data_IF_841353659235
#
_entry.id   IF_841353659235
#
_cell.length_a   1.000
_cell.length_b   1.000
_cell.length_c   1.000
_cell.angle_alpha   90.00
_cell.angle_beta   90.00
_cell.angle_gamma   90.00
#
_symmetry.space_group_name_H-M   'P 1'
#
loop_
_entity.id
_entity.type
_entity.pdbx_description
1 polymer ?
#
# COMPACT_ATOMS: atom_id res chain seq x y z
N UNK A 1 -2.31 -12.11 -8.70
CA UNK A 1 -2.19 -10.74 -8.63
C UNK A 1 -1.52 -9.97 -9.74
N UNK A 2 -0.20 -9.76 -9.44
CA UNK A 2 0.70 -8.87 -10.10
C UNK A 2 0.22 -9.10 -11.60
N UNK A 3 0.40 -10.46 -12.05
CA UNK A 3 0.56 -10.53 -13.83
C UNK A 3 -0.77 -10.40 -13.88
N UNK A 4 -1.79 -10.20 -13.56
CA UNK A 4 -3.20 -10.03 -14.12
C UNK A 4 -2.98 -8.22 -14.52
N UNK A 5 -2.28 -7.54 -14.19
CA UNK A 5 -2.24 -6.01 -14.02
C UNK A 5 -0.97 -5.62 -14.72
N UNK A 6 0.15 -6.24 -15.16
CA UNK A 6 1.46 -5.95 -15.98
C UNK A 6 1.23 -5.36 -17.52
N UNK A 7 -0.08 -5.45 -17.97
CA UNK A 7 -0.36 -5.05 -19.19
C UNK A 7 -0.90 -3.86 -19.58
N UNK A 8 -1.48 -3.75 -18.19
CA UNK A 8 -2.37 -2.17 -18.20
C UNK A 8 -1.41 -0.92 -18.43
N UNK A 9 -2.47 0.18 -18.83
CA UNK A 9 -1.11 1.28 -19.95
C UNK A 9 -0.88 1.92 -18.35
N UNK A 10 -0.11 2.74 -18.04
CA UNK A 10 0.35 3.84 -17.06
C UNK A 10 0.17 3.25 -15.37
N UNK A 11 0.29 1.83 -15.71
CA UNK A 11 1.07 0.77 -14.34
C UNK A 11 2.85 0.54 -14.95
N UNK A 12 3.58 1.51 -13.81
CA UNK A 12 5.03 1.23 -13.53
C UNK A 12 5.00 0.61 -11.92
N UNK A 13 5.86 -1.32 -12.37
CA UNK A 13 5.88 -2.08 -11.42
C UNK A 13 7.17 -1.82 -11.06
N UNK A 14 7.35 -1.64 -10.02
CA UNK A 14 8.62 -1.61 -8.88
C UNK A 14 8.88 -2.40 -8.18
N UNK A 15 9.52 -4.48 -8.72
CA UNK A 15 9.99 -4.91 -7.93
C UNK A 15 10.47 -4.70 -6.78
N UNK A 16 10.81 -4.64 -5.78
CA UNK A 16 11.65 -4.12 -4.73
C UNK A 16 12.88 -4.89 -4.57
N UNK A 17 12.46 -6.13 -4.31
CA UNK A 17 13.57 -7.51 -4.26
C UNK A 17 14.35 -7.41 -5.59
N UNK A 18 13.54 -7.51 -6.91
CA UNK A 18 14.28 -7.46 -8.08
C UNK A 18 15.17 -6.40 -8.40
N UNK A 19 14.65 -5.50 -7.80
CA UNK A 19 15.25 -4.08 -8.27
C UNK A 19 16.64 -3.72 -7.04
N UNK A 20 16.40 -3.98 -6.07
CA UNK A 20 17.35 -3.90 -4.89
C UNK A 20 17.67 -5.33 -4.20
N UNK A 21 18.13 -6.20 -4.65
CA UNK A 21 18.49 -7.37 -4.16
C UNK A 21 18.94 -7.79 -3.10
N UNK A 22 20.38 -6.70 -2.54
CA UNK A 22 21.26 -6.15 -1.31
C UNK A 22 21.03 -4.72 -0.77
N UNK A 23 19.29 -4.64 -0.88
CA UNK A 23 18.98 -3.20 0.10
C UNK A 23 19.54 -1.94 -0.23
N UNK A 24 20.34 -2.00 -1.26
CA UNK A 24 20.82 -0.74 -1.59
C UNK A 24 20.02 0.27 -2.37
N UNK A 25 18.83 0.40 -1.70
CA UNK A 25 17.59 1.09 -2.15
C UNK A 25 18.58 2.54 -3.26
N UNK A 26 17.73 2.78 -4.21
CA UNK A 26 18.13 4.31 -5.49
C UNK A 26 16.57 4.74 -4.61
N UNK A 27 16.99 5.48 -3.71
CA UNK A 27 16.24 6.56 -2.99
C UNK A 27 15.55 7.70 -4.12
N UNK A 28 16.38 8.19 -4.99
CA UNK A 28 16.09 9.15 -5.88
C UNK A 28 15.22 8.57 -7.16
N UNK A 29 15.57 7.41 -7.65
CA UNK A 29 14.89 6.88 -8.16
C UNK A 29 13.13 6.64 -8.14
N UNK A 30 12.77 5.69 -6.55
CA UNK A 30 12.31 5.42 -5.86
C UNK A 30 11.02 6.76 -5.84
N UNK A 31 11.87 8.12 -5.10
CA UNK A 31 11.73 9.37 -5.30
C UNK A 31 10.45 9.87 -6.42
N UNK A 32 11.30 9.62 -7.24
CA UNK A 32 11.01 9.85 -9.08
C UNK A 32 9.95 9.32 -9.39
N UNK A 33 9.58 7.82 -9.13
CA UNK A 33 8.86 7.37 -9.50
C UNK A 33 7.21 7.52 -8.68
N UNK A 34 7.57 7.92 -7.10
CA UNK A 34 6.12 8.50 -6.48
C UNK A 34 5.80 9.87 -7.02
N UNK A 35 6.42 10.15 -7.39
CA UNK A 35 6.21 11.97 -7.51
C UNK A 35 5.13 12.03 -9.19
N UNK A 36 5.31 10.56 -9.51
CA UNK A 36 5.01 10.61 -10.76
C UNK A 36 3.25 10.10 -10.94
N UNK A 37 3.23 9.06 -10.26
CA UNK A 37 2.45 8.31 -9.83
C UNK A 37 0.71 9.29 -8.80
N UNK A 38 -0.30 8.83 -9.45
CA UNK A 38 -1.38 9.28 -9.14
C UNK A 38 -1.99 8.66 -7.84
N UNK A 39 -1.69 7.36 -7.83
CA UNK A 39 -1.98 5.69 -7.26
C UNK A 39 -0.50 5.35 -6.90
N UNK A 40 -0.82 4.91 -5.54
CA UNK A 40 0.42 4.15 -5.24
C UNK A 40 0.05 2.74 -4.72
N UNK A 41 0.39 1.65 -4.93
CA UNK A 41 -0.45 0.49 -4.75
C UNK A 41 0.73 -0.48 -3.73
N UNK A 42 0.80 -0.94 -2.38
CA UNK A 42 1.69 -1.74 -1.86
C UNK A 42 0.79 -2.49 -1.87
N UNK A 43 1.40 -3.56 -2.83
CA UNK A 43 1.36 -5.04 -3.28
C UNK A 43 2.34 -6.03 -2.39
N UNK A 44 1.92 -7.30 -1.45
CA UNK A 44 2.87 -7.65 -1.02
C UNK A 44 2.02 -8.62 0.43
N UNK A 45 2.51 -9.84 0.14
CA UNK A 45 2.44 -10.82 1.75
C UNK A 45 2.08 -10.05 2.69
N UNK A 46 1.83 -10.59 3.78
CA UNK A 46 1.86 -10.35 5.51
C UNK A 46 2.91 -11.50 5.67
N UNK A 47 3.36 -10.60 6.33
CA UNK A 47 4.51 -11.74 7.01
C UNK A 47 4.92 -11.01 8.56
N UNK A 48 4.90 -11.86 9.31
CA UNK A 48 4.74 -11.63 11.02
C UNK A 48 3.85 -10.18 11.19
N UNK A 49 3.04 -10.69 10.96
CA UNK A 49 1.60 -9.56 11.18
C UNK A 49 1.98 -8.03 10.68
N UNK A 50 3.19 -7.71 9.93
CA UNK A 50 3.29 -6.49 9.14
C UNK A 50 3.86 -6.88 7.41
N UNK A 51 4.61 -5.48 7.00
CA UNK A 51 5.20 -5.67 5.59
C UNK A 51 6.81 -7.31 5.58
N UNK A 52 6.89 -7.49 4.14
CA UNK A 52 8.40 -7.73 4.17
C UNK A 52 9.58 -6.98 4.72
N UNK A 53 10.61 -7.76 4.96
CA UNK A 53 12.01 -6.34 5.20
C UNK A 53 12.28 -5.39 4.51
N UNK A 54 12.11 -5.76 2.93
CA UNK A 54 12.80 -4.94 1.73
C UNK A 54 11.12 -3.52 1.98
N UNK A 55 10.49 -4.03 2.09
CA UNK A 55 9.18 -2.70 1.91
C UNK A 55 9.27 -2.12 3.39
N UNK A 56 9.19 -2.67 4.65
CA UNK A 56 9.80 -1.68 5.62
C UNK A 56 10.99 -0.74 5.20
N UNK A 57 12.24 -1.28 4.90
CA UNK A 57 13.46 -0.51 4.41
C UNK A 57 12.71 0.54 3.71
N UNK A 58 12.25 0.48 2.48
CA UNK A 58 11.80 1.31 1.47
C UNK A 58 11.09 2.53 2.34
N UNK A 59 9.88 2.26 3.22
CA UNK A 59 9.56 3.15 3.89
C UNK A 59 10.53 4.49 4.61
N UNK A 60 11.80 3.43 5.41
CA UNK A 60 12.26 4.10 5.76
C UNK A 60 13.39 5.07 5.08
N UNK A 61 13.86 4.97 4.04
CA UNK A 61 15.04 5.48 3.34
C UNK A 61 14.31 5.94 2.47
N UNK A 62 13.39 5.97 1.99
CA UNK A 62 11.89 6.84 0.57
C UNK A 62 11.25 7.63 1.77
N UNK A 63 10.35 7.70 2.45
CA UNK A 63 9.76 8.63 3.26
C UNK A 63 10.85 9.37 3.87
N UNK A 64 11.54 10.68 3.49
CA UNK A 64 12.15 11.25 4.22
C UNK A 64 11.70 12.49 4.85
N UNK A 65 12.05 12.80 5.74
CA UNK A 65 11.41 14.42 6.68
C UNK A 65 11.77 15.42 5.33
N UNK A 66 10.83 16.24 5.05
CA UNK A 66 11.02 17.61 4.07
C UNK A 66 10.96 17.21 3.09
N UNK A 67 10.72 15.83 2.58
CA UNK A 67 10.21 15.26 1.32
C UNK A 67 8.66 14.91 1.57
N UNK A 68 8.71 13.73 1.92
CA UNK A 68 7.09 12.78 2.63
C UNK A 68 6.47 13.66 3.53
N UNK A 69 7.12 14.00 4.23
CA UNK A 69 6.33 15.01 5.64
C UNK A 69 7.33 15.75 6.21
N UNK A 70 7.04 16.69 7.47
CA UNK A 70 7.61 17.80 7.52
C UNK A 70 7.14 19.00 6.99
N UNK A 71 8.20 19.95 7.45
CA UNK A 71 8.06 21.32 6.77
C UNK A 71 8.69 21.26 5.19
N UNK A 72 7.82 21.80 4.05
CA UNK A 72 8.03 21.21 2.98
C UNK A 72 8.01 20.18 2.41
N UNK A 73 7.37 18.57 3.10
CA UNK A 73 7.40 17.55 2.99
C UNK A 73 6.24 17.37 2.34
N UNK A 74 5.83 17.74 1.04
CA UNK A 74 4.20 17.09 0.32
C UNK A 74 4.40 16.69 -0.53
N UNK A 75 5.41 16.19 -0.94
CA UNK A 75 5.44 15.52 -2.65
C UNK A 75 4.70 14.10 -2.69
N UNK A 76 3.99 13.47 -1.29
CA UNK A 76 3.22 12.37 -1.15
C UNK A 76 1.54 12.86 -1.17
N UNK A 77 1.75 14.31 -0.56
CA UNK A 77 0.37 14.84 -0.50
C UNK A 77 -0.72 14.57 -1.82
N UNK A 78 -1.96 14.39 -1.49
CA UNK A 78 -3.50 14.55 -2.24
C UNK A 78 -2.91 12.79 -3.38
N UNK A 79 -2.20 12.04 -3.38
CA UNK A 79 -1.84 11.13 -3.77
C UNK A 79 -2.76 9.88 -3.13
N UNK A 80 -3.31 8.97 -3.99
CA UNK A 80 -3.42 7.99 -3.22
C UNK A 80 -3.19 6.75 -2.84
N UNK A 81 -3.07 6.20 -1.76
CA UNK A 81 -2.84 4.99 -1.46
C UNK A 81 -3.45 3.59 -1.37
N UNK A 82 -3.51 2.51 -2.13
CA UNK A 82 -4.04 1.06 -2.08
C UNK A 82 -3.13 0.37 -1.71
N UNK A 83 -3.72 -0.73 -0.67
CA UNK A 83 -3.06 -1.40 0.22
C UNK A 83 -3.55 -2.88 -0.09
N UNK A 84 -2.99 -3.29 -1.06
CA UNK A 84 -3.17 -5.28 -1.45
C UNK A 84 -2.31 -5.92 -0.79
N UNK A 85 -2.80 -6.94 -0.04
CA UNK A 85 -2.50 -8.09 0.76
C UNK A 85 -2.95 -9.38 0.21
N UNK A 86 -1.84 -10.04 0.64
CA UNK A 86 -2.19 -11.70 1.15
C UNK A 86 -2.20 -12.10 2.54
N UNK A 87 -2.78 -12.52 3.01
CA UNK A 87 -2.48 -13.52 4.48
C UNK A 87 -2.29 -14.90 4.28
N UNK A 88 -1.80 -16.02 4.78
CA UNK A 88 -1.98 -17.25 5.33
C UNK A 88 -3.10 -17.90 6.18
N UNK A 89 -3.12 -16.89 6.30
CA UNK A 89 -4.74 -16.94 8.01
C UNK A 89 -5.76 -16.79 6.74
N UNK A 90 -6.94 -17.56 7.27
CA UNK A 90 -8.56 -17.41 6.56
C UNK A 90 -9.11 -16.33 7.12
N UNK A 91 -10.05 -15.71 7.10
CA UNK A 91 -10.95 -14.45 7.35
C UNK A 91 -11.50 -14.96 8.76
N UNK A 92 -11.83 -15.91 9.27
CA UNK A 92 -12.28 -16.88 10.70
C UNK A 92 -11.09 -16.74 11.66
N UNK A 93 -9.61 -16.75 11.37
CA UNK A 93 -8.30 -16.92 12.31
C UNK A 93 -8.71 -15.04 12.58
N UNK A 94 -8.59 -14.13 12.05
CA UNK A 94 -8.33 -12.98 12.13
C UNK A 94 -9.85 -11.90 13.22
N UNK A 95 -10.55 -12.93 14.43
CA UNK A 95 -11.13 -12.57 15.64
C UNK A 95 -10.82 -12.29 16.84
N UNK A 96 -11.05 -12.11 17.72
CA UNK A 96 -11.46 -12.20 19.28
C UNK A 96 -11.05 -13.46 19.33
N UNK A 97 -11.90 -14.66 18.80
CA UNK A 97 -12.04 -16.22 19.77
C UNK A 97 -10.93 -16.92 18.39
N UNK A 98 -10.54 -16.26 17.02
CA UNK A 98 -9.77 -16.76 16.06
C UNK A 98 -7.91 -17.05 16.94
N UNK A 99 -7.11 -17.87 15.59
CA UNK A 99 -5.56 -18.01 16.24
C UNK A 99 -5.09 -16.92 16.67
N UNK A 100 -5.61 -15.48 15.72
CA UNK A 100 -4.91 -14.00 15.83
C UNK A 100 -5.84 -13.51 16.73
N UNK A 101 -5.92 -13.94 17.42
CA UNK A 101 -7.04 -13.25 18.79
C UNK A 101 -7.17 -11.10 18.48
N UNK A 102 -7.11 -11.08 17.32
CA UNK A 102 -7.04 -9.80 16.27
C UNK A 102 -7.71 -9.68 15.19
N UNK A 103 -8.88 -8.60 14.94
CA UNK A 103 -9.26 -8.33 13.62
C UNK A 103 -8.26 -7.63 13.07
N UNK A 104 -8.01 -8.54 11.61
CA UNK A 104 -7.65 -7.94 10.78
C UNK A 104 -6.80 -6.47 9.99
N UNK A 105 -8.39 -5.78 10.75
CA UNK A 105 -8.22 -4.36 10.64
C UNK A 105 -6.91 -3.80 12.01
N UNK A 106 -6.44 -4.38 12.73
CA UNK A 106 -5.37 -4.06 13.51
C UNK A 106 -4.29 -4.09 12.74
N UNK A 107 -3.44 -5.08 11.64
CA UNK A 107 -2.84 -5.11 10.92
C UNK A 107 -2.63 -3.76 9.76
N UNK A 108 -4.04 -3.55 8.82
CA UNK A 108 -3.97 -2.18 8.43
C UNK A 108 -3.70 -1.18 8.88
N UNK A 109 -4.06 -0.85 10.32
CA UNK A 109 -4.02 0.73 11.29
C UNK A 109 -2.47 0.69 10.48
N UNK A 110 -0.95 0.95 11.41
CA UNK A 110 0.26 1.22 10.78
C UNK A 110 0.26 1.58 9.46
N UNK A 111 0.21 1.02 8.70
CA UNK A 111 0.08 1.36 7.12
C UNK A 111 -0.77 2.45 6.64
N UNK A 112 -1.95 2.46 7.17
CA UNK A 112 -2.98 3.30 6.85
C UNK A 112 -2.10 4.74 7.46
N UNK A 113 -1.98 4.75 8.62
CA UNK A 113 -1.30 6.02 9.37
C UNK A 113 -0.28 6.74 8.70
N UNK A 114 0.95 5.42 8.24
CA UNK A 114 1.76 6.21 7.47
C UNK A 114 1.70 6.94 6.27
N UNK A 115 0.47 6.29 5.44
CA UNK A 115 0.10 7.00 4.19
C UNK A 115 -0.77 7.97 4.85
N UNK A 116 -1.31 8.26 5.87
CA UNK A 116 -1.80 9.44 6.25
C UNK A 116 -1.39 10.40 6.63
N UNK A 117 -0.16 10.08 7.54
CA UNK A 117 0.99 11.22 7.96
C UNK A 117 1.29 11.58 6.89
N UNK A 118 1.78 10.56 5.82
CA UNK A 118 2.39 11.63 4.67
C UNK A 118 1.23 12.54 3.54
N UNK A 119 0.00 12.62 3.97
CA UNK A 119 -0.74 13.53 3.52
C UNK A 119 -1.76 12.87 1.93
N UNK A 120 -1.48 11.53 2.09
CA UNK A 120 -2.17 10.56 1.06
C UNK A 120 -3.54 9.98 1.42
N UNK A 121 -4.32 10.00 0.11
CA UNK A 121 -5.66 9.30 0.49
C UNK A 121 -5.52 7.79 0.65
N UNK A 122 -6.28 7.20 1.85
CA UNK A 122 -6.60 6.19 1.98
C UNK A 122 -7.23 5.26 1.23
N UNK A 123 -6.68 4.49 0.45
CA UNK A 123 -8.55 3.75 -0.18
C UNK A 123 -8.96 2.36 0.13
N UNK A 124 -9.51 1.97 0.39
CA UNK A 124 -10.13 0.83 0.77
C UNK A 124 -9.39 -0.82 -0.01
N UNK A 125 -8.83 -0.91 1.19
CA UNK A 125 -7.60 -2.50 0.49
C UNK A 125 -8.57 -3.46 -0.03
N UNK A 126 -7.60 -4.20 -0.55
CA UNK A 126 -7.86 -5.72 -0.91
C UNK A 126 -6.92 -6.35 -0.43
N UNK A 127 -7.80 -7.74 0.73
CA UNK A 127 -7.03 -8.68 1.35
C UNK A 127 -7.56 -9.76 0.53
N UNK A 128 -6.25 -10.54 0.42
CA UNK A 128 -7.13 -12.12 0.32
C UNK A 128 -6.53 -13.03 1.34
N UNK A 129 -7.53 -13.61 1.71
CA UNK A 129 -7.01 -14.40 3.10
C UNK A 129 -7.04 -15.68 2.33
N UNK A 130 -6.21 -16.85 3.06
CA UNK A 130 -6.41 -18.33 3.27
C UNK A 130 -5.26 -18.49 2.26
N UNK A 131 -4.20 -17.84 1.96
CA UNK A 131 -3.16 -18.16 0.86
C UNK A 131 -2.56 -19.48 0.79
N UNK A 132 -3.18 -20.33 1.71
CA UNK A 132 -2.76 -21.70 1.70
C UNK A 132 -3.42 -22.50 1.49
N UNK A 133 -4.67 -21.98 1.69
CA UNK A 133 -5.69 -23.25 1.29
C UNK A 133 -6.57 -22.42 0.16
N UNK A 134 -6.82 -21.36 -0.65
CA UNK A 134 -7.17 -21.10 -1.77
C UNK A 134 -7.04 -21.37 -2.93
N UNK A 135 -8.12 -21.86 -3.58
CA UNK A 135 -8.04 -22.39 -4.67
C UNK A 135 -7.45 -21.36 -6.21
N UNK A 136 -7.15 -21.80 -7.25
CA UNK A 136 -6.80 -21.39 -8.56
C UNK A 136 -8.43 -20.35 -9.16
N UNK A 137 -9.46 -20.74 -8.85
CA UNK A 137 -10.24 -20.23 -9.77
C UNK A 137 -10.45 -19.11 -8.69
N UNK A 138 -10.83 -18.98 -6.93
CA UNK A 138 -10.93 -18.00 -6.34
C UNK A 138 -9.04 -16.90 -6.55
N UNK A 139 -7.77 -17.60 -6.77
CA UNK A 139 -6.76 -16.09 -7.28
C UNK A 139 -7.33 -15.92 -8.55
N UNK A 140 -7.45 -16.70 -9.74
CA UNK A 140 -7.93 -15.60 -10.68
C UNK A 140 -9.51 -14.72 -10.39
N UNK A 141 -10.15 -15.44 -10.06
CA UNK A 141 -11.37 -13.94 -9.36
C UNK A 141 -10.81 -12.52 -8.73
N UNK A 142 -9.84 -13.34 -7.75
CA UNK A 142 -9.64 -11.74 -6.80
C UNK A 142 -8.41 -10.75 -7.82
N UNK A 143 -7.38 -11.85 -8.96
CA UNK A 143 -6.68 -11.01 -9.71
C UNK A 143 -7.26 -10.07 -10.93
N UNK A 144 -8.76 -10.81 -10.90
CA UNK A 144 -9.85 -10.03 -12.25
C UNK A 144 -10.42 -9.05 -11.46
N UNK A 145 -10.67 -8.86 -10.33
CA UNK A 145 -11.56 -8.34 -9.48
C UNK A 145 -10.29 -6.57 -9.29
N UNK A 146 -9.16 -7.37 -8.92
CA UNK A 146 -8.00 -6.61 -8.37
C UNK A 146 -7.32 -5.52 -9.91
N UNK A 147 -7.44 -6.14 -11.30
CA UNK A 147 -7.25 -5.65 -12.51
C UNK A 147 -8.56 -4.38 -12.90
N UNK A 148 -9.83 -5.04 -13.00
CA UNK A 148 -10.92 -4.34 -12.88
C UNK A 148 -11.03 -2.85 -12.09
N UNK A 149 -10.44 -2.89 -10.65
CA UNK A 149 -10.28 -1.66 -9.92
C UNK A 149 -9.34 -0.84 -10.02
N UNK A 150 -7.90 -1.33 -11.02
CA UNK A 150 -6.78 -0.44 -11.28
C UNK A 150 -7.24 0.39 -12.58
N UNK A 151 -7.94 -0.86 -13.53
CA UNK A 151 -8.56 -0.31 -15.08
C UNK A 151 -9.69 0.60 -15.14
N UNK A 152 -10.24 0.56 -13.76
CA UNK A 152 -11.66 1.34 -13.50
C UNK A 152 -11.33 2.92 -12.50
N UNK A 153 -9.99 2.93 -12.03
CA UNK A 153 -9.87 3.67 -11.07
C UNK A 153 -9.54 4.93 -11.44
N UNK A 154 -10.09 6.23 -10.28
CA UNK A 154 -9.51 7.71 -10.68
C UNK A 154 -9.70 8.16 -9.82
N UNK A 155 -9.29 9.40 -9.60
CA UNK A 155 -9.09 10.41 -8.58
C UNK A 155 -9.93 10.80 -7.62
N UNK A 156 -10.26 10.42 -6.94
CA UNK A 156 -11.55 10.95 -6.14
C UNK A 156 -11.58 13.01 -5.72
N UNK A 157 -11.99 13.77 -5.93
CA UNK A 157 -11.56 14.98 -6.14
C UNK A 157 -11.31 15.43 -4.28
N UNK A 158 -10.66 16.67 -4.37
CA UNK A 158 -10.20 16.99 -2.97
C UNK A 158 -11.18 17.07 -1.91
N UNK A 159 -11.98 17.54 -2.20
CA UNK A 159 -13.58 17.75 -1.50
C UNK A 159 -13.99 16.74 -0.81
N UNK A 160 -13.65 15.45 -0.83
CA UNK A 160 -14.18 13.99 -0.75
C UNK A 160 -13.06 13.56 0.19
N UNK A 161 -11.63 13.75 0.02
CA UNK A 161 -10.66 13.31 0.58
C UNK A 161 -10.80 13.59 2.15
N UNK A 162 -10.46 12.06 2.82
CA UNK A 162 -10.42 12.20 4.54
C UNK A 162 -9.17 13.46 4.93
N UNK A 163 -9.94 14.31 5.50
CA UNK A 163 -8.99 15.30 5.95
C UNK A 163 -7.55 14.92 6.33
N UNK A 164 -6.27 15.37 5.99
CA UNK A 164 -5.42 14.98 6.53
C UNK A 164 -5.14 15.19 7.86
N UNK A 165 -4.42 14.38 8.27
CA UNK A 165 -3.94 14.56 10.18
C UNK A 165 -3.02 16.08 10.48
N UNK A 166 -4.09 16.76 11.11
CA UNK A 166 -3.16 18.56 11.24
C UNK A 166 -2.13 17.81 11.94
N UNK A 167 -0.95 18.70 11.31
CA UNK A 167 0.65 18.35 12.06
C UNK A 167 0.93 19.28 12.99
N UNK A 168 2.02 19.16 13.85
CA UNK A 168 2.22 20.03 14.47
C UNK A 168 3.39 21.47 13.47
N UNK A 169 2.40 22.26 13.06
CA UNK A 169 2.71 23.74 12.42
C UNK A 169 1.56 23.72 11.25
N UNK A 170 1.09 23.02 10.48
CA UNK A 170 -0.22 23.56 10.24
C UNK A 170 -1.28 24.75 10.70
N UNK A 171 -0.78 25.65 10.26
CA UNK A 171 -1.47 26.98 10.50
C UNK A 171 -2.59 27.37 9.28
N UNK A 172 -4.24 27.16 10.27
CA UNK A 172 -5.05 27.48 9.16
C UNK A 172 -4.97 28.34 8.19
#
# INVERSE_FOLDING_TARGET
>A
MLEAVRDLPDLEVRSLYDLYPDFDIDVAAEQAALVRADLVVWLHPIYWYSVPAMLKHWFDVVHLRDWAYGEGGDKLRGKHCLWVTTSGGETSSFSETGVHQLPFAAFEAPLRQTALFCGMVWETPIVLHGAHVITEDEIGAAALAFRERLATWRPTPPSQAAKPIRRPGDVD
#
